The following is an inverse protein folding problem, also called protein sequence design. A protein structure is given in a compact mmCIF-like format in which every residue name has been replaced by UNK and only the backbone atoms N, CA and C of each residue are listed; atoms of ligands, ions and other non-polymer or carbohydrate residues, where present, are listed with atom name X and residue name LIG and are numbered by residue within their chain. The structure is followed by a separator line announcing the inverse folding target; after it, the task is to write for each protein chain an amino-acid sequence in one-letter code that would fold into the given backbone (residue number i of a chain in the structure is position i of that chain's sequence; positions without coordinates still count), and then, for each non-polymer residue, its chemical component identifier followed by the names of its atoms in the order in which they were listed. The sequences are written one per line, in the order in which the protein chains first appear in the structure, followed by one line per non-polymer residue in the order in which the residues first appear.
data_IF_874636623754
#
_entry.id   IF_874636623754
#
_cell.length_a   1.000
_cell.length_b   1.000
_cell.length_c   1.000
_cell.angle_alpha   90.00
_cell.angle_beta   90.00
_cell.angle_gamma   90.00
#
_symmetry.space_group_name_H-M   'P 1'
#
loop_
_entity.id
_entity.type
_entity.pdbx_description
1 polymer ?
#
# COMPACT_ATOMS: atom_id res chain seq x y z
N UNK A 1 16.16 0.64 -30.08
CA UNK A 1 14.89 0.43 -29.92
C UNK A 1 14.13 -0.72 -29.70
N UNK A 2 13.92 -0.87 -28.35
CA UNK A 2 12.96 -1.64 -27.64
C UNK A 2 11.45 -1.87 -28.54
N UNK A 3 11.49 -2.50 -29.14
CA UNK A 3 10.09 -3.03 -30.09
C UNK A 3 9.24 -4.18 -28.85
N UNK A 4 8.01 -3.82 -28.81
CA UNK A 4 6.81 -5.05 -27.56
C UNK A 4 7.05 -5.83 -28.23
N UNK A 5 6.93 -5.81 -30.16
CA UNK A 5 5.91 -7.08 -30.67
C UNK A 5 7.26 -7.97 -30.78
N UNK A 6 8.73 -7.40 -30.72
CA UNK A 6 9.89 -8.43 -30.43
C UNK A 6 9.71 -9.05 -29.47
N UNK A 7 9.49 -8.21 -28.68
CA UNK A 7 9.98 -9.14 -27.05
C UNK A 7 8.48 -9.93 -27.20
N UNK A 8 7.31 -9.39 -27.59
CA UNK A 8 5.94 -10.82 -27.49
C UNK A 8 6.20 -11.89 -28.39
N UNK A 9 7.06 -11.80 -29.68
CA UNK A 9 7.68 -12.67 -30.45
C UNK A 9 8.65 -14.22 -29.15
N UNK A 10 9.44 -13.22 -28.84
CA UNK A 10 10.42 -13.74 -27.91
C UNK A 10 10.12 -14.44 -27.26
N UNK A 11 8.80 -13.94 -26.56
CA UNK A 11 8.82 -14.59 -24.86
C UNK A 11 7.07 -16.12 -25.74
N UNK A 12 7.07 -15.62 -26.94
CA UNK A 12 6.11 -16.62 -27.62
C UNK A 12 7.13 -17.66 -27.85
N UNK A 13 8.35 -17.56 -28.44
CA UNK A 13 9.65 -18.86 -28.05
C UNK A 13 9.88 -19.17 -30.14
N UNK A 14 9.10 -18.13 -30.32
CA UNK A 14 9.63 -17.89 -31.96
C UNK A 14 11.06 -17.99 -32.65
N UNK A 15 11.07 -18.91 -33.17
CA UNK A 15 12.18 -19.26 -33.44
C UNK A 15 13.04 -18.02 -34.35
N UNK A 16 13.93 -16.57 -34.16
CA UNK A 16 14.54 -15.83 -35.32
C UNK A 16 16.03 -16.75 -35.73
N UNK A 17 16.68 -17.35 -35.05
CA UNK A 17 18.18 -17.99 -35.16
C UNK A 17 17.93 -19.21 -34.67
N UNK A 18 19.08 -20.09 -35.13
CA UNK A 18 19.02 -21.87 -35.16
C UNK A 18 20.21 -21.81 -33.67
N UNK A 19 19.96 -20.59 -32.62
CA UNK A 19 21.08 -21.17 -31.51
C UNK A 19 19.73 -21.19 -30.08
N UNK A 20 18.54 -21.31 -30.01
CA UNK A 20 18.17 -21.77 -29.23
C UNK A 20 17.69 -22.50 -28.80
N UNK A 21 17.31 -23.23 -27.21
CA UNK A 21 16.82 -24.72 -26.81
C UNK A 21 15.40 -25.11 -27.57
N UNK A 22 15.64 -26.37 -27.99
CA UNK A 22 14.61 -27.17 -28.92
C UNK A 22 13.57 -27.12 -28.02
N UNK A 23 13.52 -27.11 -26.63
CA UNK A 23 12.21 -27.67 -26.12
C UNK A 23 11.27 -26.47 -25.84
N UNK A 24 11.20 -24.92 -26.79
CA UNK A 24 11.06 -24.25 -26.30
C UNK A 24 10.06 -23.13 -27.46
N UNK A 25 10.19 -23.89 -28.74
CA UNK A 25 9.99 -23.54 -30.30
C UNK A 25 8.08 -23.74 -29.96
N UNK A 26 8.01 -22.97 -30.36
CA UNK A 26 6.42 -22.52 -30.95
C UNK A 26 6.35 -22.80 -32.13
N UNK A 27 5.70 -23.71 -33.23
CA UNK A 27 5.19 -23.49 -34.82
C UNK A 27 4.56 -22.03 -35.15
N UNK A 28 5.05 -21.38 -36.06
CA UNK A 28 4.53 -20.11 -36.49
C UNK A 28 3.29 -19.29 -36.64
N UNK A 29 2.72 -20.92 -37.44
CA UNK A 29 0.60 -21.21 -37.20
C UNK A 29 0.61 -20.53 -35.66
N UNK A 30 0.77 -21.34 -34.60
CA UNK A 30 0.30 -21.10 -33.38
C UNK A 30 0.98 -19.46 -32.94
N UNK A 31 2.20 -19.11 -33.07
CA UNK A 31 2.60 -17.96 -32.98
C UNK A 31 1.52 -16.97 -33.22
N UNK A 32 1.53 -16.98 -34.69
CA UNK A 32 0.70 -16.19 -35.29
C UNK A 32 -1.00 -15.95 -34.63
N UNK A 33 -1.31 -16.78 -34.26
CA UNK A 33 -2.45 -17.24 -33.87
C UNK A 33 -2.39 -16.31 -32.19
N UNK A 34 -1.80 -16.67 -31.33
CA UNK A 34 -1.42 -16.02 -29.93
C UNK A 34 -1.52 -14.47 -30.14
N UNK A 35 -0.59 -14.14 -31.28
CA UNK A 35 -0.60 -12.97 -31.65
C UNK A 35 -1.91 -12.39 -32.06
N UNK A 36 -2.52 -12.47 -32.94
CA UNK A 36 -3.69 -11.93 -33.73
C UNK A 36 -4.80 -11.85 -32.27
N UNK A 37 -4.51 -12.87 -31.46
CA UNK A 37 -5.65 -12.79 -30.40
C UNK A 37 -5.25 -11.86 -29.16
N UNK A 38 -3.71 -11.80 -29.09
CA UNK A 38 -3.30 -10.28 -28.07
C UNK A 38 -3.49 -8.85 -28.66
N UNK A 39 -3.64 -9.04 -29.82
CA UNK A 39 -4.25 -7.96 -30.97
C UNK A 39 -5.62 -7.25 -30.55
N UNK A 40 -6.48 -8.42 -30.25
CA UNK A 40 -8.30 -8.10 -30.22
C UNK A 40 -8.28 -8.08 -28.80
N UNK A 41 -7.44 -8.33 -27.88
CA UNK A 41 -7.82 -8.53 -26.40
C UNK A 41 -7.87 -7.02 -26.04
N UNK A 42 -8.80 -6.75 -25.39
CA UNK A 42 -9.61 -5.01 -25.09
C UNK A 42 -9.35 -5.18 -23.81
N UNK A 43 -9.09 -5.82 -22.70
CA UNK A 43 -8.68 -6.11 -20.99
C UNK A 43 -7.65 -7.08 -20.86
N UNK A 44 -6.54 -6.55 -20.07
CA UNK A 44 -5.56 -7.75 -19.75
C UNK A 44 -6.03 -7.93 -17.70
N UNK A 45 -5.27 -9.16 -17.62
CA UNK A 45 -5.54 -8.98 -15.66
C UNK A 45 -3.99 -8.74 -15.72
N UNK A 46 -3.72 -7.99 -15.11
CA UNK A 46 -2.61 -7.76 -13.75
C UNK A 46 -2.55 -8.50 -12.17
N UNK A 47 -1.08 -8.92 -12.06
CA UNK A 47 -1.74 -9.99 -10.83
C UNK A 47 0.19 -8.89 -9.88
N UNK A 48 -0.63 -8.10 -9.24
CA UNK A 48 0.76 -7.62 -8.72
C UNK A 48 1.26 -8.70 -7.01
N UNK A 49 2.26 -8.77 -7.10
CA UNK A 49 2.93 -9.68 -6.37
C UNK A 49 3.78 -8.22 -5.53
N UNK A 50 3.66 -8.50 -3.86
CA UNK A 50 4.29 -7.68 -2.86
C UNK A 50 5.04 -8.41 -1.86
N UNK A 51 6.32 -8.87 -1.79
CA UNK A 51 7.34 -9.31 -1.07
C UNK A 51 6.28 -8.89 0.34
N UNK A 52 5.81 -9.33 1.84
CA UNK A 52 6.13 -8.66 3.13
C UNK A 52 7.49 -8.75 3.91
N UNK A 53 8.10 -8.47 3.30
CA UNK A 53 9.44 -8.26 4.23
C UNK A 53 9.23 -7.93 5.82
N UNK A 54 10.12 -8.84 6.56
CA UNK A 54 9.65 -8.68 7.90
C UNK A 54 9.25 -9.56 8.59
N UNK A 55 8.12 -10.21 7.77
CA UNK A 55 6.34 -10.67 8.26
C UNK A 55 7.21 -11.85 8.65
N UNK A 56 6.60 -12.04 10.02
CA UNK A 56 6.86 -13.34 10.43
C UNK A 56 5.50 -14.27 10.34
N UNK A 57 4.78 -14.70 11.32
CA UNK A 57 3.47 -15.56 10.81
C UNK A 57 2.36 -14.22 10.59
N UNK A 58 2.00 -13.51 9.70
CA UNK A 58 1.25 -12.50 9.35
C UNK A 58 -0.06 -13.49 8.36
N UNK A 59 -1.22 -12.86 9.11
CA UNK A 59 -2.40 -13.97 8.88
C UNK A 59 -2.37 -14.48 7.58
N UNK A 60 -3.16 -15.45 6.83
CA UNK A 60 -3.84 -15.73 5.16
C UNK A 60 -5.03 -14.92 5.43
N UNK A 61 -4.91 -13.90 4.57
CA UNK A 61 -6.10 -13.19 4.42
C UNK A 61 -6.88 -13.58 2.54
N UNK A 62 -8.15 -13.52 2.71
CA UNK A 62 -8.84 -13.02 1.61
C UNK A 62 -9.79 -11.84 1.78
N UNK A 63 -9.46 -10.83 0.70
CA UNK A 63 -10.28 -9.86 0.83
C UNK A 63 -10.16 -9.12 -0.88
N UNK A 64 -11.99 -9.06 -1.24
CA UNK A 64 -11.91 -8.78 -2.66
C UNK A 64 -10.87 -10.12 -3.70
N UNK A 65 -10.35 -8.98 -4.53
CA UNK A 65 -9.77 -9.36 -5.35
C UNK A 65 -8.10 -9.59 -4.79
N UNK A 66 -7.52 -8.90 -3.36
CA UNK A 66 -6.44 -9.30 -2.70
C UNK A 66 -6.59 -10.55 -2.14
N UNK A 67 -5.26 -11.32 -1.56
CA UNK A 67 -4.78 -11.95 -0.89
C UNK A 67 -3.65 -11.91 -0.32
N UNK A 68 -3.90 -12.56 1.38
CA UNK A 68 -2.53 -12.86 1.67
C UNK A 68 -2.14 -13.90 1.74
N UNK A 69 -1.02 -14.49 1.10
CA UNK A 69 -0.46 -16.23 1.42
C UNK A 69 1.21 -16.36 0.78
N UNK A 70 0.85 -18.15 1.25
CA UNK A 70 2.17 -18.55 1.12
C UNK A 70 2.60 -18.67 -0.03
N UNK A 71 3.37 -19.08 -0.78
CA UNK A 71 3.78 -19.84 -1.92
C UNK A 71 4.51 -20.74 -1.79
N UNK A 72 4.64 -21.81 -2.44
CA UNK A 72 6.12 -22.82 -2.80
C UNK A 72 6.73 -22.07 -3.74
N UNK A 73 7.57 -22.70 -3.92
CA UNK A 73 9.08 -22.61 -4.90
C UNK A 73 8.62 -23.14 -6.28
N UNK A 74 8.22 -24.53 -6.59
CA UNK A 74 7.17 -24.90 -7.65
C UNK A 74 6.15 -23.66 -8.25
N UNK A 75 5.02 -23.18 -7.55
CA UNK A 75 3.97 -22.33 -7.63
C UNK A 75 4.88 -20.93 -8.01
N UNK A 76 6.13 -20.60 -7.32
CA UNK A 76 6.28 -19.39 -7.75
C UNK A 76 7.36 -19.54 -9.38
N UNK A 77 7.28 -20.56 -9.57
CA UNK A 77 8.90 -20.61 -10.73
C UNK A 77 7.65 -20.92 -11.78
N UNK A 78 6.18 -21.33 -11.74
CA UNK A 78 4.97 -21.59 -12.63
C UNK A 78 4.44 -20.22 -13.33
N UNK A 79 4.21 -19.36 -11.81
CA UNK A 79 3.47 -18.19 -11.92
C UNK A 79 4.37 -16.82 -12.84
N UNK A 80 5.98 -17.33 -12.49
CA UNK A 80 6.53 -16.01 -13.37
C UNK A 80 7.01 -16.53 -14.62
N UNK A 81 6.86 -17.60 -15.04
CA UNK A 81 7.46 -18.52 -16.01
C UNK A 81 8.87 -17.97 -16.61
N UNK A 82 9.61 -18.71 -15.30
CA UNK A 82 11.05 -18.31 -15.25
C UNK A 82 11.85 -18.96 -16.56
N UNK A 83 11.43 -20.03 -17.34
CA UNK A 83 11.96 -20.22 -18.67
C UNK A 83 11.36 -18.85 -19.67
N UNK A 84 10.34 -18.42 -19.48
CA UNK A 84 9.80 -16.82 -20.73
C UNK A 84 10.91 -16.19 -20.20
N UNK A 85 11.54 -15.75 -19.05
CA UNK A 85 12.23 -14.99 -18.55
C UNK A 85 13.88 -14.95 -19.05
N UNK A 86 13.94 -16.24 -19.07
CA UNK A 86 15.76 -16.82 -19.01
C UNK A 86 15.62 -16.65 -20.19
N UNK A 87 14.68 -16.73 -21.33
CA UNK A 87 15.25 -16.67 -22.53
C UNK A 87 15.14 -15.24 -22.82
N UNK A 88 14.42 -14.36 -22.61
CA UNK A 88 14.83 -12.47 -22.38
C UNK A 88 16.00 -12.00 -21.70
N UNK A 89 16.28 -12.81 -20.84
CA UNK A 89 17.80 -12.56 -19.65
C UNK A 89 18.31 -13.51 -19.78
N UNK A 90 19.25 -13.59 -20.55
CA UNK A 90 20.42 -15.15 -20.54
C UNK A 90 21.33 -15.12 -19.42
N UNK A 91 21.23 -15.91 -18.15
CA UNK A 91 22.19 -15.66 -17.23
C UNK A 91 21.40 -15.18 -15.56
N UNK A 92 20.30 -14.78 -16.11
CA UNK A 92 18.93 -14.43 -14.55
C UNK A 92 18.67 -15.61 -14.07
N UNK A 93 18.58 -15.59 -12.98
CA UNK A 93 18.27 -16.65 -12.29
C UNK A 93 17.04 -16.26 -11.70
N UNK A 94 16.12 -17.19 -11.42
CA UNK A 94 15.18 -16.67 -9.49
C UNK A 94 15.17 -17.78 -8.78
N UNK A 95 15.47 -17.28 -7.64
CA UNK A 95 15.46 -18.20 -6.64
C UNK A 95 14.21 -18.48 -5.83
N UNK A 96 13.40 -19.15 -6.39
CA UNK A 96 11.86 -19.84 -5.87
C UNK A 96 12.17 -20.02 -4.38
N UNK A 97 13.22 -20.72 -4.22
CA UNK A 97 13.65 -21.56 -3.00
C UNK A 97 13.32 -20.21 -1.64
N UNK A 98 14.45 -19.38 -2.09
CA UNK A 98 14.52 -18.30 -1.00
C UNK A 98 12.89 -17.38 -1.06
N UNK A 99 12.70 -17.17 -1.91
CA UNK A 99 11.14 -16.53 -2.05
C UNK A 99 9.51 -17.17 -1.65
N UNK A 100 9.92 -18.39 -1.67
CA UNK A 100 9.19 -18.93 -0.91
C UNK A 100 8.75 -19.21 0.60
N UNK A 101 10.14 -18.48 1.26
CA UNK A 101 10.17 -18.55 2.90
C UNK A 101 9.02 -16.98 3.52
N UNK A 102 8.81 -16.44 2.58
CA UNK A 102 8.25 -14.99 2.71
C UNK A 102 6.73 -15.13 2.78
N UNK A 103 6.09 -14.46 3.11
CA UNK A 103 4.31 -14.51 2.62
C UNK A 103 4.65 -13.19 1.46
N UNK A 104 3.39 -13.11 1.23
CA UNK A 104 2.91 -12.24 -0.50
C UNK A 104 1.64 -11.53 -0.15
N UNK A 105 1.37 -10.38 -0.10
CA UNK A 105 0.44 -9.57 -0.53
C UNK A 105 0.08 -9.84 -2.41
N UNK A 106 -0.86 -10.59 -2.53
CA UNK A 106 -0.83 -10.80 -3.93
C UNK A 106 -2.57 -10.04 -4.00
N UNK A 107 -2.33 -8.80 -5.70
CA UNK A 107 -3.48 -8.21 -5.35
C UNK A 107 -3.34 -8.18 -7.45
N UNK A 108 -4.71 -8.64 -7.64
CA UNK A 108 -5.61 -8.62 -8.99
C UNK A 108 -6.09 -7.18 -9.36
N UNK A 109 -6.03 -7.13 -10.65
CA UNK A 109 -6.88 -5.99 -11.18
C UNK A 109 -6.95 -6.84 -12.79
N UNK A 110 -8.22 -5.86 -13.24
CA UNK A 110 -8.48 -5.95 -14.82
C UNK A 110 -8.53 -4.30 -15.09
N UNK A 111 -7.51 -4.20 -15.96
CA UNK A 111 -7.50 -3.19 -17.06
C UNK A 111 -7.91 -3.18 -18.37
N UNK A 112 -8.30 -1.82 -19.24
CA UNK A 112 -8.55 -1.90 -19.87
C UNK A 112 -7.49 -1.55 -21.34
N UNK A 113 -7.55 -2.30 -21.78
CA UNK A 113 -5.97 -1.90 -22.98
C UNK A 113 -6.43 -0.98 -24.31
N UNK A 114 -5.31 -0.01 -23.87
CA UNK A 114 -5.87 1.00 -24.75
C UNK A 114 -6.14 0.42 -26.42
N UNK A 115 -6.90 0.91 -26.78
CA UNK A 115 -7.67 0.32 -28.67
C UNK A 115 -6.77 0.72 -29.17
N UNK A 116 -6.09 1.31 -29.16
CA UNK A 116 -5.02 1.61 -30.50
C UNK A 116 -3.94 1.08 -30.90
N UNK A 117 -3.79 -0.41 -31.24
CA UNK A 117 -2.71 -1.33 -31.18
C UNK A 117 -1.46 -0.69 -31.45
N UNK A 118 -1.18 0.31 -32.69
CA UNK A 118 -0.05 1.13 -32.35
C UNK A 118 0.94 1.81 -31.16
N UNK A 119 0.20 2.08 -29.93
CA UNK A 119 0.92 2.66 -28.83
C UNK A 119 1.35 1.40 -28.09
N UNK A 120 0.19 0.61 -28.11
CA UNK A 120 0.61 -0.75 -26.66
C UNK A 120 2.10 -1.57 -27.38
N UNK A 121 1.78 -1.80 -29.14
CA UNK A 121 3.48 -2.65 -29.42
C UNK A 121 4.64 -1.35 -29.75
N UNK A 122 3.97 0.03 -29.64
CA UNK A 122 5.56 0.64 -30.21
C UNK A 122 5.07 2.20 -29.23
N UNK A 123 5.74 1.85 -27.70
CA UNK A 123 5.44 3.02 -26.65
C UNK A 123 6.49 4.34 -26.92
N UNK A 124 7.54 3.88 -27.17
CA UNK A 124 8.42 5.30 -27.98
C UNK A 124 8.02 5.64 -29.21
N UNK A 125 6.98 5.43 -29.74
CA UNK A 125 6.88 6.22 -30.87
C UNK A 125 5.86 7.20 -30.68
N UNK A 126 5.02 6.93 -29.35
CA UNK A 126 3.61 7.56 -29.54
C UNK A 126 3.98 8.66 -27.70
N UNK A 127 5.47 8.45 -27.58
CA UNK A 127 5.39 9.45 -26.34
C UNK A 127 5.09 10.77 -26.59
N UNK A 128 5.00 11.54 -25.73
CA UNK A 128 4.75 13.34 -26.12
C UNK A 128 5.61 13.46 -25.07
N UNK A 129 6.78 14.13 -26.00
CA UNK A 129 7.88 14.42 -25.66
C UNK A 129 8.02 16.12 -25.12
N UNK A 130 6.51 16.49 -25.46
CA UNK A 130 6.47 17.94 -24.52
C UNK A 130 6.01 17.79 -23.24
N UNK A 131 5.90 17.11 -22.63
CA UNK A 131 5.27 16.42 -21.45
C UNK A 131 6.48 16.99 -20.47
N UNK A 132 5.85 18.18 -19.40
CA UNK A 132 7.19 18.29 -18.19
C UNK A 132 7.24 17.09 -17.54
N UNK A 133 8.75 16.45 -17.55
CA UNK A 133 8.86 15.26 -17.01
C UNK A 133 9.05 15.88 -15.19
N UNK A 134 9.52 17.12 -15.10
CA UNK A 134 9.73 17.19 -13.82
C UNK A 134 8.94 17.65 -13.00
N UNK A 135 7.18 17.66 -13.30
CA UNK A 135 6.27 17.93 -12.65
C UNK A 135 6.00 17.30 -11.50
N UNK A 136 6.16 18.08 -9.95
CA UNK A 136 5.94 17.22 -9.03
C UNK A 136 3.88 17.21 -8.88
N UNK A 137 3.54 16.09 -9.01
CA UNK A 137 2.22 16.04 -8.77
C UNK A 137 2.16 15.46 -7.15
N UNK A 138 1.18 16.26 -6.50
CA UNK A 138 0.86 16.39 -5.15
C UNK A 138 0.92 15.20 -3.94
N UNK A 139 -0.27 14.26 -4.75
CA UNK A 139 -0.09 12.90 -4.39
C UNK A 139 0.32 11.72 -4.98
N UNK A 140 1.49 11.60 -5.81
CA UNK A 140 1.67 11.07 -6.30
C UNK A 140 2.47 9.73 -5.68
N UNK A 141 1.55 8.50 -6.10
CA UNK A 141 1.40 7.33 -5.53
C UNK A 141 3.05 6.71 -5.56
N UNK A 142 2.92 5.88 -4.43
CA UNK A 142 4.18 5.10 -4.33
C UNK A 142 3.95 3.71 -4.86
N UNK A 143 3.12 3.18 -4.46
CA UNK A 143 2.93 1.60 -5.05
C UNK A 143 1.49 2.17 -6.15
N UNK A 144 1.36 0.80 -7.28
CA UNK A 144 0.51 0.58 -7.80
C UNK A 144 -0.63 1.12 -7.46
N UNK A 145 -1.65 2.07 -8.14
CA UNK A 145 -2.97 1.89 -7.39
C UNK A 145 -3.76 0.64 -6.54
N UNK A 146 -3.89 -0.44 -7.66
CA UNK A 146 -4.03 -1.60 -6.61
C UNK A 146 -3.83 -1.58 -5.28
N UNK A 147 -2.14 -1.93 -5.19
CA UNK A 147 -1.73 -2.03 -4.24
C UNK A 147 -1.76 -1.29 -3.10
N UNK A 148 -1.77 0.29 -2.82
CA UNK A 148 -1.99 1.17 -2.13
C UNK A 148 -3.67 0.50 -1.69
N UNK A 149 -4.55 0.28 -2.11
CA UNK A 149 -6.00 -0.18 -1.75
C UNK A 149 -5.92 -1.22 -0.92
N UNK A 150 -4.88 -2.30 -1.04
CA UNK A 150 -4.80 -3.54 -0.28
C UNK A 150 -4.23 -3.06 0.79
N UNK A 151 -3.25 -2.39 0.99
CA UNK A 151 -1.87 -2.24 1.50
C UNK A 151 -3.51 -0.70 2.80
N UNK A 152 -3.82 -0.42 2.28
CA UNK A 152 -5.19 0.99 2.88
C UNK A 152 -6.08 0.17 3.67
N UNK A 153 -6.47 -0.83 2.73
CA UNK A 153 -7.76 -2.06 3.75
C UNK A 153 -6.75 -2.65 4.78
N UNK A 154 -5.29 -3.26 5.14
CA UNK A 154 -4.84 -3.94 6.07
C UNK A 154 -4.09 -2.90 6.46
N UNK A 155 -4.05 -2.28 6.70
CA UNK A 155 -3.54 -0.45 7.54
C UNK A 155 -4.94 -0.13 8.38
N UNK A 156 -6.08 -0.71 8.25
CA UNK A 156 -7.36 -0.54 9.01
C UNK A 156 -7.10 -1.21 10.39
N UNK A 157 -6.50 -2.55 10.40
CA UNK A 157 -5.79 -3.05 11.70
C UNK A 157 -5.38 -2.68 12.65
N UNK A 158 -5.11 -2.68 14.33
CA UNK A 158 -4.39 -2.44 14.83
C UNK A 158 -2.89 -3.38 15.11
N UNK A 159 -2.54 -2.96 14.47
CA UNK A 159 -1.01 -3.37 14.21
C UNK A 159 -0.23 -3.02 15.46
N UNK A 160 -0.08 -1.71 15.95
CA UNK A 160 0.47 -1.20 17.14
C UNK A 160 -0.04 -1.81 18.17
N UNK A 161 -0.76 -2.90 18.51
CA UNK A 161 -1.17 -3.44 19.48
C UNK A 161 -0.94 -5.12 19.22
N UNK A 162 -0.58 -5.63 18.15
CA UNK A 162 -0.26 -7.12 17.75
C UNK A 162 1.01 -7.08 17.69
N UNK A 163 1.65 -6.29 16.94
CA UNK A 163 3.52 -6.44 17.15
C UNK A 163 4.14 -6.46 18.17
N UNK A 164 4.75 -7.62 18.24
CA UNK A 164 5.71 -7.92 19.72
C UNK A 164 6.56 -6.59 20.17
N UNK A 165 7.25 -6.21 19.20
CA UNK A 165 8.18 -5.17 19.80
C UNK A 165 8.21 -3.53 18.83
N UNK A 166 6.60 -3.29 19.13
CA UNK A 166 5.58 -2.43 18.30
C UNK A 166 6.62 -0.90 18.40
N UNK A 167 7.19 -0.85 19.69
CA UNK A 167 8.15 0.30 19.87
C UNK A 167 9.44 0.16 19.35
N UNK A 168 10.06 -0.45 18.63
CA UNK A 168 10.76 -0.57 17.48
C UNK A 168 10.18 -0.30 16.30
N UNK A 169 9.32 -1.47 16.07
CA UNK A 169 8.48 -1.19 14.54
C UNK A 169 6.66 -1.80 15.04
N UNK A 170 6.32 -1.06 14.76
CA UNK A 170 4.59 -1.21 14.69
C UNK A 170 4.22 -1.84 13.49
N UNK A 171 5.10 -2.06 12.43
CA UNK A 171 4.33 -2.53 10.88
C UNK A 171 4.81 -3.90 11.19
N UNK A 172 3.26 -4.86 10.63
CA UNK A 172 3.95 -6.27 11.19
C UNK A 172 4.66 -6.44 9.77
N UNK A 173 5.07 -5.72 8.14
CA UNK A 173 5.66 -6.38 7.41
C UNK A 173 6.34 -5.03 6.96
N UNK A 174 6.85 -4.78 5.53
CA UNK A 174 7.53 -4.07 4.85
C UNK A 174 7.31 -4.47 3.59
N UNK A 175 6.66 -3.32 2.50
CA UNK A 175 6.89 -3.99 0.78
C UNK A 175 8.05 -2.99 0.48
N UNK A 176 8.78 -4.14 0.22
CA UNK A 176 10.50 -3.48 -0.77
C UNK A 176 10.18 -2.83 -2.23
N UNK A 177 9.39 -3.82 -2.87
CA UNK A 177 9.07 -3.64 -3.93
C UNK A 177 7.75 -4.39 -4.39
N UNK A 178 7.31 -4.00 -5.42
CA UNK A 178 6.00 -4.64 -6.58
C UNK A 178 6.66 -5.57 -7.58
N UNK A 179 5.86 -6.70 -8.30
CA UNK A 179 6.22 -6.86 -9.30
C UNK A 179 5.45 -7.13 -9.89
N UNK A 180 4.79 -6.77 -10.88
CA UNK A 180 3.83 -6.61 -11.54
C UNK A 180 3.44 -8.08 -13.08
N UNK A 181 2.83 -8.76 -12.86
CA UNK A 181 2.71 -9.89 -13.95
C UNK A 181 1.25 -9.19 -14.63
N UNK A 182 1.48 -9.69 -15.83
CA UNK A 182 0.27 -9.11 -17.36
C UNK A 182 0.44 -10.01 -18.21
N UNK A 183 -0.91 -10.53 -18.17
CA UNK A 183 -1.48 -11.49 -19.43
C UNK A 183 -1.23 -11.14 -20.92
N UNK A 184 -1.45 -9.45 -20.97
CA UNK A 184 -0.84 -8.82 -22.01
C UNK A 184 0.13 -9.51 -23.05
N UNK A 185 0.72 -10.09 -23.94
CA UNK A 185 1.62 -10.29 -24.44
C UNK A 185 2.51 -9.05 -24.72
N UNK A 186 2.16 -7.73 -24.78
CA UNK A 186 2.63 -6.67 -25.36
C UNK A 186 3.60 -6.13 -24.18
N UNK A 187 2.95 -6.98 -22.70
CA UNK A 187 3.34 -6.16 -21.69
C UNK A 187 4.88 -6.13 -21.79
N UNK A 188 5.44 -5.13 -20.80
CA UNK A 188 6.72 -5.42 -20.57
C UNK A 188 7.04 -6.36 -19.43
N UNK A 189 7.91 -7.67 -19.40
CA UNK A 189 8.09 -8.09 -18.59
C UNK A 189 9.33 -7.99 -18.03
N UNK A 190 8.81 -7.49 -16.92
CA UNK A 190 10.60 -7.51 -16.21
C UNK A 190 11.31 -8.31 -15.39
N UNK A 191 12.00 -8.84 -14.92
CA UNK A 191 12.48 -9.39 -13.87
C UNK A 191 12.32 -9.04 -12.52
N UNK A 192 11.83 -9.88 -11.95
CA UNK A 192 11.90 -8.94 -10.70
C UNK A 192 13.00 -9.01 -9.94
N UNK A 193 13.24 -8.63 -8.45
CA UNK A 193 14.44 -8.12 -7.84
C UNK A 193 15.26 -9.63 -7.25
N UNK A 194 16.32 -9.24 -6.83
CA UNK A 194 17.18 -10.63 -5.80
C UNK A 194 16.02 -10.68 -5.33
N UNK A 195 16.51 -12.08 -4.24
CA UNK A 195 16.01 -12.09 -2.88
C UNK A 195 16.89 -11.90 -1.83
N UNK A 196 18.32 -11.09 -2.34
CA UNK A 196 19.06 -10.56 -1.28
C UNK A 196 18.42 -8.95 -0.88
N UNK A 197 17.67 -8.67 -1.66
CA UNK A 197 16.75 -7.59 -1.57
C UNK A 197 15.54 -6.82 -0.13
N UNK A 198 15.29 -8.15 0.06
CA UNK A 198 14.94 -8.58 1.22
C UNK A 198 15.44 -8.88 2.84
N UNK A 199 14.87 -8.90 3.85
CA UNK A 199 15.98 -8.84 5.26
C UNK A 199 15.76 -10.52 5.60
N UNK A 200 17.57 -10.92 5.92
CA UNK A 200 17.83 -12.34 5.88
C UNK A 200 18.88 -11.91 7.52
N UNK A 201 18.70 -13.12 8.34
CA UNK A 201 19.34 -13.10 9.61
C UNK A 201 20.07 -14.44 9.69
N UNK A 202 21.68 -14.92 10.43
CA UNK A 202 22.23 -15.60 10.70
C UNK A 202 21.18 -16.80 11.26
N UNK A 203 21.08 -17.86 11.02
CA UNK A 203 20.67 -18.80 11.94
C UNK A 203 21.76 -20.34 12.10
N UNK A 204 21.69 -20.93 13.06
CA UNK A 204 22.68 -21.69 13.49
C UNK A 204 21.47 -22.79 13.82
N UNK A 205 22.51 -24.11 13.32
CA UNK A 205 21.80 -25.55 13.66
C UNK A 205 23.36 -26.39 13.95
N UNK A 206 23.16 -27.40 14.78
CA UNK A 206 24.03 -28.28 15.05
C UNK A 206 23.58 -29.59 14.07
N UNK A 207 24.02 -29.64 13.19
CA UNK A 207 24.31 -30.97 12.51
C UNK A 207 24.57 -31.99 13.17
N UNK A 208 24.50 -33.60 12.18
CA UNK A 208 24.70 -34.96 12.87
C UNK A 208 25.98 -35.22 13.09
N UNK A 209 26.72 -34.41 13.03
CA UNK A 209 28.43 -34.26 13.22
C UNK A 209 28.91 -33.67 14.39
N UNK A 210 27.90 -33.27 14.90
CA UNK A 210 27.85 -31.42 16.04
C UNK A 210 28.50 -30.36 15.37
N UNK A 211 28.66 -30.21 14.43
CA UNK A 211 29.42 -29.06 13.79
C UNK A 211 27.60 -27.97 13.56
N UNK A 212 28.35 -26.76 13.86
CA UNK A 212 27.68 -25.93 13.44
C UNK A 212 27.71 -25.24 12.50
N UNK A 213 26.43 -25.30 11.51
CA UNK A 213 26.38 -24.96 10.38
C UNK A 213 25.75 -23.56 10.58
N UNK A 214 26.23 -22.47 9.55
CA UNK A 214 25.44 -21.55 9.46
C UNK A 214 24.59 -21.45 8.06
N UNK A 215 23.56 -21.19 8.60
CA UNK A 215 22.56 -20.82 7.44
C UNK A 215 21.96 -19.18 7.41
N UNK A 216 21.34 -18.60 6.49
CA UNK A 216 20.70 -17.66 6.33
C UNK A 216 18.59 -18.23 6.38
N UNK A 217 18.21 -17.69 7.62
CA UNK A 217 16.55 -17.51 7.37
C UNK A 217 16.13 -16.34 7.44
N UNK A 218 15.02 -15.94 6.88
CA UNK A 218 13.94 -14.31 6.52
C UNK A 218 14.15 -13.63 8.15
N UNK A 219 14.99 -12.59 8.48
CA UNK A 219 14.35 -11.63 9.10
C UNK A 219 13.04 -11.14 10.06
N UNK A 220 12.74 -11.47 11.12
CA UNK A 220 10.92 -11.60 11.13
C UNK A 220 10.77 -10.76 12.65
N UNK A 221 9.83 -9.88 12.43
CA UNK A 221 9.42 -9.16 13.30
C UNK A 221 8.02 -9.79 13.90
N UNK A 222 8.06 -10.43 15.11
CA UNK A 222 7.10 -11.47 15.87
C UNK A 222 6.07 -11.19 16.17
N UNK A 223 4.95 -11.01 15.72
CA UNK A 223 3.27 -10.94 15.86
C UNK A 223 2.95 -11.65 17.17
N UNK A 224 1.95 -11.01 18.31
CA UNK A 224 1.53 -11.97 19.36
C UNK A 224 0.38 -12.81 18.75
N UNK A 225 -0.03 -13.74 19.32
CA UNK A 225 -1.26 -14.19 19.12
C UNK A 225 -2.66 -13.49 18.64
N UNK A 226 -2.83 -12.57 18.86
CA UNK A 226 -3.85 -11.76 19.01
C UNK A 226 -3.47 -11.24 17.32
N UNK A 227 -2.76 -11.46 16.80
CA UNK A 227 -2.57 -11.05 15.70
C UNK A 227 -4.33 -11.38 14.50
N UNK A 228 -3.97 -12.97 14.47
CA UNK A 228 -5.41 -13.53 13.79
C UNK A 228 -6.60 -13.34 13.70
N UNK A 229 -7.31 -12.86 15.00
CA UNK A 229 -8.33 -12.74 15.35
C UNK A 229 -8.59 -10.94 15.20
N UNK A 230 -7.50 -10.37 15.18
CA UNK A 230 -7.82 -8.73 14.90
C UNK A 230 -7.60 -8.20 13.49
N UNK A 231 -7.37 -9.33 13.03
CA UNK A 231 -7.60 -9.39 10.77
C UNK A 231 -8.16 -10.23 10.47
N UNK A 232 -9.05 -11.05 11.26
CA UNK A 232 -10.33 -12.09 10.76
C UNK A 232 -11.35 -11.39 10.03
N UNK A 233 -11.40 -9.80 10.45
CA UNK A 233 -12.79 -9.08 10.06
C UNK A 233 -12.44 -8.52 8.70
N UNK A 234 -11.21 -8.62 7.61
CA UNK A 234 -10.72 -8.05 6.58
C UNK A 234 -11.02 -9.25 5.39
N UNK A 235 -12.53 -9.24 5.14
CA UNK A 235 -12.79 -9.89 4.38
C UNK A 235 -13.48 -9.33 3.16
N UNK A 236 -14.01 -10.02 2.33
CA UNK A 236 -14.79 -9.29 0.89
C UNK A 236 -16.17 -8.19 1.48
N UNK A 237 -16.74 -8.66 2.83
CA UNK A 237 -17.96 -7.25 3.12
C UNK A 237 -16.63 -6.01 3.60
N UNK A 238 -15.81 -6.24 4.35
CA UNK A 238 -14.98 -5.03 5.01
C UNK A 238 -14.62 -4.61 3.73
N UNK A 239 -13.85 -5.43 2.49
CA UNK A 239 -13.37 -4.89 1.22
C UNK A 239 -14.52 -3.94 0.68
N UNK A 240 -15.82 -4.74 0.49
CA UNK A 240 -16.87 -3.53 -0.23
C UNK A 240 -17.29 -2.36 0.90
N UNK A 241 -17.13 -2.68 2.00
CA UNK A 241 -17.60 -1.27 3.01
C UNK A 241 -16.70 0.08 2.93
N UNK A 242 -15.04 -0.53 2.62
CA UNK A 242 -14.15 0.37 2.73
C UNK A 242 -14.04 0.73 0.68
N UNK A 243 -14.48 -0.04 0.20
CA UNK A 243 -14.38 0.88 -1.00
C UNK A 243 -15.81 1.39 -1.78
N UNK A 244 -16.81 1.16 -0.68
CA UNK A 244 -17.75 2.40 -0.58
C UNK A 244 -17.39 3.40 -0.11
N UNK A 245 -16.69 3.20 1.18
CA UNK A 245 -16.07 4.23 2.10
C UNK A 245 -15.28 5.44 0.72
N UNK A 246 -14.26 4.93 0.22
CA UNK A 246 -13.47 5.10 -0.46
C UNK A 246 -14.11 6.13 -1.74
N UNK A 247 -15.41 5.79 -2.43
CA UNK A 247 -16.22 6.46 -3.21
C UNK A 247 -17.18 7.62 -3.04
N UNK A 248 -17.32 7.85 -0.84
CA UNK A 248 -17.90 8.75 -0.43
C UNK A 248 -16.97 9.97 -0.67
N UNK A 249 -17.81 11.48 -0.18
CA UNK A 249 -17.66 12.39 -0.08
C UNK A 249 -16.60 12.48 1.47
N UNK A 250 -16.71 11.57 2.27
CA UNK A 250 -15.63 11.87 3.36
C UNK A 250 -13.79 11.70 2.74
N UNK A 251 -14.22 10.78 1.95
CA UNK A 251 -12.43 10.45 1.28
C UNK A 251 -11.99 11.09 -0.17
N UNK A 252 -13.09 12.02 -0.32
CA UNK A 252 -12.51 13.21 -1.20
C UNK A 252 -10.87 13.80 -1.08
N UNK A 253 -10.43 13.63 0.04
CA UNK A 253 -9.23 14.08 0.30
C UNK A 253 -8.10 12.96 0.72
N UNK A 254 -6.72 13.18 0.59
CA UNK A 254 -5.96 12.92 0.23
C UNK A 254 -5.39 11.93 1.50
N UNK A 255 -6.68 11.18 2.35
CA UNK A 255 -6.33 10.41 3.81
C UNK A 255 -5.42 9.30 3.37
N UNK A 256 -5.91 8.04 2.32
CA UNK A 256 -5.56 6.83 1.52
C UNK A 256 -4.00 7.36 1.56
N UNK A 257 -3.81 8.32 0.79
CA UNK A 257 -2.22 8.49 0.59
C UNK A 257 -0.90 8.83 2.18
N UNK A 258 -1.93 9.43 2.45
CA UNK A 258 -0.67 10.30 3.53
C UNK A 258 -0.71 8.43 5.00
N UNK A 259 -1.97 7.71 4.84
CA UNK A 259 -1.61 6.45 5.61
C UNK A 259 -0.81 5.43 4.78
N UNK A 260 -0.74 5.33 3.38
CA UNK A 260 0.23 5.11 3.14
C UNK A 260 1.54 5.46 3.21
N UNK A 261 1.49 6.65 2.49
CA UNK A 261 2.75 7.42 3.29
C UNK A 261 3.69 7.11 4.74
N UNK A 262 3.08 7.31 5.64
CA UNK A 262 3.57 6.89 7.02
C UNK A 262 3.63 5.28 7.39
N UNK A 263 3.07 4.26 6.45
CA UNK A 263 3.47 3.27 6.12
C UNK A 263 4.70 2.49 5.38
N UNK A 264 5.41 3.35 4.25
CA UNK A 264 6.32 3.77 3.78
C UNK A 264 7.55 4.43 4.02
N UNK A 265 7.16 5.07 5.24
CA UNK A 265 8.15 6.18 5.45
C UNK A 265 8.73 5.23 6.97
N UNK A 266 10.28 6.07 7.51
CA UNK A 266 10.42 6.00 8.84
C UNK A 266 10.77 7.03 9.50
N UNK A 267 10.63 7.01 11.25
CA UNK A 267 11.40 7.90 12.00
C UNK A 267 10.61 9.01 11.90
N UNK A 268 10.79 10.45 12.01
CA UNK A 268 9.97 11.78 11.84
C UNK A 268 8.84 11.53 10.58
N UNK A 269 9.40 11.35 9.55
CA UNK A 269 8.21 11.40 8.15
C UNK A 269 7.38 10.64 8.12
N UNK A 270 7.06 8.93 9.09
CA UNK A 270 6.32 8.28 9.63
C UNK A 270 5.33 9.12 10.04
N UNK A 271 5.90 10.09 11.40
CA UNK A 271 5.44 10.72 12.63
C UNK A 271 4.34 11.62 12.13
N UNK A 272 4.90 12.42 11.08
CA UNK A 272 4.23 13.89 10.58
C UNK A 272 2.88 13.10 9.53
N UNK A 273 3.40 11.95 8.92
CA UNK A 273 2.05 11.05 7.86
C UNK A 273 1.29 11.16 9.11
N UNK A 274 1.39 10.64 10.38
CA UNK A 274 0.27 9.87 10.97
C UNK A 274 -1.22 11.40 11.09
N UNK A 275 -0.22 12.27 12.01
CA UNK A 275 -1.01 13.74 11.82
C UNK A 275 -1.45 13.66 10.96
N UNK A 276 -0.40 14.25 9.82
CA UNK A 276 -0.90 14.66 8.70
C UNK A 276 -2.40 13.64 7.92
N UNK A 277 -2.62 12.55 8.50
CA UNK A 277 -3.93 11.88 8.13
C UNK A 277 -4.99 12.32 8.79
N UNK A 278 -5.10 12.80 10.37
CA UNK A 278 -5.97 13.24 10.75
C UNK A 278 -6.08 14.50 10.51
N UNK A 279 -5.19 15.67 10.08
CA UNK A 279 -5.47 17.03 9.53
C UNK A 279 -6.11 16.93 7.84
N UNK A 280 -6.01 15.54 7.22
CA UNK A 280 -6.44 15.85 5.86
C UNK A 280 -7.87 15.33 6.17
N UNK A 281 -8.68 14.24 7.02
CA UNK A 281 -9.90 13.72 7.55
C UNK A 281 -10.21 14.96 8.25
N UNK A 282 -10.09 15.91 8.99
CA UNK A 282 -10.99 16.57 9.94
C UNK A 282 -10.64 18.31 9.88
N UNK A 283 -9.46 18.57 9.12
CA UNK A 283 -9.23 19.85 9.15
C UNK A 283 -10.38 20.55 7.69
N UNK A 284 -10.41 21.90 7.86
CA UNK A 284 -10.80 22.92 6.78
C UNK A 284 -10.43 23.69 6.13
N UNK A 285 -10.03 24.20 4.73
CA UNK A 285 -9.06 25.12 4.61
C UNK A 285 -9.42 26.38 5.14
N UNK A 286 -11.25 26.32 5.66
CA UNK A 286 -11.63 27.65 6.28
C UNK A 286 -11.40 28.09 7.47
N UNK A 287 -10.58 26.94 7.86
CA UNK A 287 -10.66 26.97 9.76
C UNK A 287 -9.25 27.23 9.82
N UNK A 288 -8.81 28.10 8.60
CA UNK A 288 -7.30 29.03 8.96
C UNK A 288 -7.57 30.30 8.46
N UNK A 289 -8.53 30.96 8.06
CA UNK A 289 -9.08 31.79 7.73
C UNK A 289 -9.48 32.68 8.95
N UNK A 290 -9.54 33.25 9.60
CA UNK A 290 -9.87 33.63 11.09
C UNK A 290 -11.18 34.88 10.81
N UNK A 291 -10.76 35.29 9.67
CA UNK A 291 -12.18 36.32 8.94
C UNK A 291 -13.31 35.41 8.75
N UNK A 292 -12.96 34.33 8.02
CA UNK A 292 -14.31 33.66 7.10
C UNK A 292 -14.69 32.17 8.26
N UNK A 293 -14.01 31.83 9.12
CA UNK A 293 -14.29 30.81 9.69
C UNK A 293 -15.82 30.80 11.22
N UNK A 294 -16.40 29.82 10.82
CA UNK A 294 -17.88 29.97 11.45
C UNK A 294 -17.46 30.36 13.23
N UNK A 295 -18.37 31.19 13.61
CA UNK A 295 -18.22 31.40 15.30
C UNK A 295 -18.78 30.18 15.73
N UNK A 296 -18.87 29.79 16.94
CA UNK A 296 -19.02 28.69 17.78
C UNK A 296 -20.09 29.41 19.24
N UNK A 297 -21.05 29.33 19.22
CA UNK A 297 -21.74 30.16 20.45
C UNK A 297 -21.00 29.75 21.59
N UNK A 298 -21.06 31.00 22.37
CA UNK A 298 -20.13 30.76 24.02
C UNK A 298 -18.62 29.98 24.00
N UNK A 299 -18.17 29.92 23.01
CA UNK A 299 -16.49 29.73 22.95
C UNK A 299 -16.02 30.65 22.56
N UNK A 300 -14.08 30.93 23.01
CA UNK A 300 -13.49 31.88 22.28
C UNK A 300 -12.86 31.14 21.01
N UNK A 301 -12.64 32.29 20.21
CA UNK A 301 -12.37 31.75 18.57
C UNK A 301 -11.30 31.29 18.89
N UNK A 302 -11.34 29.63 18.56
CA UNK A 302 -10.74 28.79 18.68
C UNK A 302 -10.07 28.63 17.19
N UNK A 303 -8.08 28.35 17.25
CA UNK A 303 -7.82 28.02 16.01
C UNK A 303 -7.94 26.70 15.04
N UNK A 304 -7.20 26.31 14.34
CA UNK A 304 -7.73 25.10 13.39
C UNK A 304 -7.02 23.89 14.22
N UNK A 305 -6.04 24.30 14.80
CA UNK A 305 -5.83 22.68 15.36
C UNK A 305 -7.38 22.33 16.48
N UNK A 306 -7.29 23.41 17.40
CA UNK A 306 -8.15 22.93 18.33
C UNK A 306 -9.75 22.52 18.00
N UNK A 307 -10.13 22.99 16.40
CA UNK A 307 -11.65 22.47 15.96
C UNK A 307 -11.08 21.06 14.91
N UNK A 308 -10.03 20.75 14.96
CA UNK A 308 -9.86 19.40 14.49
C UNK A 308 -9.70 18.73 15.78
N UNK A 309 -9.15 19.11 16.76
CA UNK A 309 -9.53 18.34 18.36
C UNK A 309 -10.98 18.10 18.38
N UNK A 310 -11.96 18.57 18.54
CA UNK A 310 -13.12 18.53 18.86
C UNK A 310 -14.00 17.85 17.90
N UNK A 311 -13.58 17.66 16.35
CA UNK A 311 -14.19 17.06 15.41
C UNK A 311 -13.41 15.30 15.69
N UNK A 312 -12.12 15.61 16.04
CA UNK A 312 -11.81 14.06 16.25
C UNK A 312 -12.27 13.37 17.33
N UNK A 313 -12.92 14.26 18.54
CA UNK A 313 -13.27 14.04 19.53
C UNK A 313 -14.45 13.03 19.88
N UNK A 314 -15.35 14.21 18.83
CA UNK A 314 -17.07 14.19 18.45
C UNK A 314 -17.10 13.09 17.77
N UNK A 315 -15.99 12.70 16.10
CA UNK A 315 -16.14 11.56 15.91
C UNK A 315 -15.57 9.86 16.32
N UNK A 316 -14.66 9.71 17.22
CA UNK A 316 -14.25 8.99 18.28
C UNK A 316 -15.40 8.62 19.56
N UNK A 317 -16.35 9.88 20.03
CA UNK A 317 -17.03 9.60 20.88
C UNK A 317 -16.09 9.48 22.37
N UNK A 318 -14.71 10.36 22.25
CA UNK A 318 -13.36 10.04 23.02
C UNK A 318 -13.24 11.67 23.37
N UNK A 319 -13.37 11.87 24.65
CA UNK A 319 -12.64 13.68 24.55
C UNK A 319 -10.98 13.58 24.93
N UNK A 320 -10.06 12.32 24.87
CA UNK A 320 -8.98 12.15 25.51
C UNK A 320 -8.45 11.88 23.88
N UNK A 321 -9.15 11.45 22.63
CA UNK A 321 -8.32 11.79 21.52
C UNK A 321 -8.32 13.24 21.34
N UNK A 322 -9.29 14.04 21.80
CA UNK A 322 -8.63 15.55 21.22
C UNK A 322 -7.38 16.17 21.73
N UNK A 323 -7.33 15.34 23.23
CA UNK A 323 -6.10 16.19 23.89
C UNK A 323 -4.99 15.31 23.50
N UNK A 324 -4.73 13.97 23.08
CA UNK A 324 -4.00 13.50 22.55
C UNK A 324 -3.29 14.48 20.91
N UNK A 325 -4.37 14.50 20.11
CA UNK A 325 -4.01 14.85 19.04
C UNK A 325 -3.12 16.42 19.25
N UNK A 326 -3.97 17.15 20.59
CA UNK A 326 -3.07 18.42 20.61
C UNK A 326 -1.79 18.39 21.13
N UNK A 327 -1.19 17.04 21.78
CA UNK A 327 -0.07 16.75 22.36
C UNK A 327 0.78 16.61 20.99
N UNK A 328 0.38 15.56 20.04
CA UNK A 328 0.91 15.28 19.16
C UNK A 328 1.25 16.25 17.63
N UNK A 329 -0.07 17.35 17.82
CA UNK A 329 0.13 18.26 16.85
C UNK A 329 1.71 19.42 17.84
N UNK A 330 1.85 20.02 19.09
CA UNK A 330 2.60 20.51 19.01
C UNK A 330 3.94 19.48 19.16
N UNK A 331 4.07 18.52 19.40
CA UNK A 331 5.54 18.13 18.91
C UNK A 331 5.67 18.14 17.15
N UNK A 332 4.98 18.07 16.80
CA UNK A 332 5.09 18.41 14.62
C UNK A 332 4.97 20.07 15.32
N UNK A 333 4.54 20.70 15.75
CA UNK A 333 4.69 22.37 15.47
C UNK A 333 6.38 22.99 15.99
N UNK A 334 6.69 21.83 16.74
CA UNK A 334 8.09 22.29 17.73
C UNK A 334 9.21 21.58 16.97
N UNK A 335 9.03 20.71 15.98
CA UNK A 335 9.87 20.26 15.08
C UNK A 335 9.84 20.64 13.68
N UNK A 336 8.75 21.21 13.36
CA UNK A 336 9.05 22.10 11.89
C UNK A 336 9.42 23.15 11.96
N UNK A 337 9.14 23.72 13.10
CA UNK A 337 9.80 25.52 13.90
C UNK A 337 10.85 25.12 14.06
N UNK A 338 11.81 24.01 14.13
CA UNK A 338 13.06 23.69 14.27
C UNK A 338 13.58 24.07 15.46
N UNK A 339 12.59 24.03 16.22
CA UNK A 339 12.77 24.37 18.35
C UNK A 339 14.02 23.40 18.59
N UNK A 340 14.76 23.60 19.88
CA UNK A 340 15.27 22.60 20.21
C UNK A 340 14.68 21.60 20.96
N UNK A 341 14.50 20.26 20.32
CA UNK A 341 13.87 19.22 20.74
C UNK A 341 14.80 17.86 21.60
N UNK A 342 14.64 17.45 22.64
CA UNK A 342 14.62 16.17 23.04
C UNK A 342 14.16 14.63 22.10
N UNK A 343 14.72 13.59 21.49
CA UNK A 343 14.37 12.45 20.66
C UNK A 343 12.74 12.30 21.20
N UNK A 344 12.06 12.12 20.08
CA UNK A 344 10.56 11.58 19.57
C UNK A 344 10.31 10.10 20.79
N UNK A 345 9.69 10.02 21.80
CA UNK A 345 9.42 8.92 22.40
C UNK A 345 8.85 8.17 21.44
N UNK A 346 9.48 6.82 21.50
CA UNK A 346 8.29 5.54 20.50
C UNK A 346 6.73 5.71 21.21
N UNK A 347 6.18 5.91 21.97
CA UNK A 347 5.40 5.85 22.20
C UNK A 347 4.37 6.82 21.54
N UNK A 348 4.86 7.87 21.69
CA UNK A 348 4.00 8.80 20.96
C UNK A 348 3.94 8.70 19.47
N UNK A 349 4.98 8.22 18.96
CA UNK A 349 4.91 7.30 17.22
C UNK A 349 3.77 6.77 17.14
N UNK A 350 3.39 5.63 18.14
CA UNK A 350 2.39 5.12 18.19
C UNK A 350 1.24 5.46 18.61
N UNK A 351 1.27 6.42 19.64
CA UNK A 351 -0.16 6.99 19.39
C UNK A 351 -0.53 7.91 18.50
N UNK A 352 0.42 8.41 17.39
CA UNK A 352 -0.05 9.37 16.42
C UNK A 352 -0.54 8.39 15.44
N UNK A 353 0.11 6.75 15.08
CA UNK A 353 -0.60 5.99 14.53
C UNK A 353 -1.83 5.07 14.71
N UNK A 354 -1.85 5.08 15.90
CA UNK A 354 -3.26 4.31 16.83
C UNK A 354 -4.33 5.40 16.58
N UNK A 355 -4.58 6.82 16.44
CA UNK A 355 -5.04 7.94 16.43
C UNK A 355 -5.77 8.17 15.44
N UNK A 356 -4.40 8.03 14.65
CA UNK A 356 -4.96 8.16 12.81
C UNK A 356 -5.92 6.72 11.69
N UNK A 357 -5.36 5.36 12.70
CA UNK A 357 -6.07 4.55 12.59
C UNK A 357 -7.54 4.30 13.02
N UNK A 358 -7.81 4.99 14.32
CA UNK A 358 -8.80 5.18 14.89
C UNK A 358 -9.58 6.39 13.73
N UNK A 359 -9.44 7.10 13.78
CA UNK A 359 -9.74 8.70 12.77
C UNK A 359 -10.32 8.02 11.57
N UNK A 360 -9.55 7.21 10.75
CA UNK A 360 -9.93 6.15 9.15
C UNK A 360 -11.10 5.80 9.22
N UNK A 361 -10.95 4.34 10.46
CA UNK A 361 -11.70 3.46 10.88
C UNK A 361 -13.46 4.23 11.14
N UNK A 362 -13.55 5.19 12.04
CA UNK A 362 -14.40 5.84 12.19
C UNK A 362 -14.92 6.10 11.01
N UNK A 363 -14.57 7.06 10.25
CA UNK A 363 -15.08 7.89 8.99
C UNK A 363 -15.17 6.63 8.07
N UNK A 364 -14.74 5.15 7.80
CA UNK A 364 -15.24 4.04 6.95
C UNK A 364 -16.67 3.94 7.70
N UNK A 365 -16.55 3.69 8.56
CA UNK A 365 -17.95 3.07 9.38
C UNK A 365 -19.10 4.79 9.73
N UNK A 366 -18.54 5.50 9.16
CA UNK A 366 -19.57 7.01 9.10
C UNK A 366 -20.11 6.91 7.09
N UNK A 367 -19.13 6.43 6.60
CA UNK A 367 -19.75 6.25 5.05
C UNK A 367 -19.92 5.45 4.78
N UNK A 368 -19.83 4.04 5.71
CA UNK A 368 -21.19 2.94 4.78
C UNK A 368 -22.14 2.65 6.51
N UNK A 369 -22.42 3.94 7.19
CA UNK A 369 -23.68 3.99 7.72
C UNK A 369 -24.97 3.62 6.73
N UNK A 370 -25.71 3.45 7.57
CA UNK A 370 -27.30 3.68 7.14
C UNK A 370 -27.98 4.52 6.56
N UNK A 371 -27.22 5.57 7.09
CA UNK A 371 -27.36 7.15 6.36
C UNK A 371 -26.12 7.81 6.10
N UNK A 372 -25.54 7.82 4.89
CA UNK A 372 -23.83 8.09 5.07
C UNK A 372 -23.88 9.81 4.61
N UNK A 373 -22.81 10.55 4.93
CA UNK A 373 -23.13 12.23 4.93
C UNK A 373 -22.79 11.91 3.19
N UNK A 374 -23.99 13.05 2.90
CA UNK A 374 -24.04 13.34 1.32
C UNK A 374 -22.58 14.42 0.82
N UNK A 375 -22.74 15.52 2.11
CA UNK A 375 -22.06 16.22 2.26
C UNK A 375 -20.30 16.66 3.40
N UNK A 376 -19.23 16.46 2.70
CA UNK A 376 -18.46 16.51 4.09
C UNK A 376 -18.39 17.38 4.90
N UNK A 377 -18.61 18.82 4.19
CA UNK A 377 -18.43 19.87 5.05
C UNK A 377 -19.28 20.32 5.90
N UNK A 378 -20.45 19.23 5.55
CA UNK A 378 -21.83 19.73 6.47
C UNK A 378 -21.61 18.82 7.77
N UNK A 379 -21.05 17.25 7.34
CA UNK A 379 -20.47 16.26 8.44
C UNK A 379 -19.52 16.92 9.09
N UNK A 380 -18.52 17.33 8.47
CA UNK A 380 -17.28 18.19 9.53
C UNK A 380 -18.06 19.22 10.52
N UNK A 381 -18.54 20.44 10.32
CA UNK A 381 -19.57 21.12 11.03
C UNK A 381 -20.53 20.64 11.84
N UNK A 382 -21.26 19.55 11.74
CA UNK A 382 -22.01 18.93 13.10
C UNK A 382 -20.93 17.68 13.91
N UNK A 383 -19.82 17.68 13.50
CA UNK A 383 -18.84 17.14 14.13
C UNK A 383 -18.40 18.22 15.17
N UNK A 384 -17.79 19.20 14.87
CA UNK A 384 -17.47 20.66 15.13
C UNK A 384 -18.38 21.10 16.30
N UNK A 385 -20.08 20.69 16.30
CA UNK A 385 -20.95 21.49 17.24
C UNK A 385 -21.14 20.44 18.24
N UNK A 386 -20.86 18.91 17.82
CA UNK A 386 -21.15 18.14 18.62
C UNK A 386 -19.70 18.57 19.80
N UNK A 387 -18.52 18.27 19.40
CA UNK A 387 -17.26 18.56 20.10
C UNK A 387 -16.68 19.71 20.90
N UNK A 388 -17.37 21.02 20.30
CA UNK A 388 -17.45 22.04 21.26
C UNK A 388 -18.61 21.63 22.28
N UNK A 389 -19.75 21.24 22.55
CA UNK A 389 -20.69 20.80 23.57
C UNK A 389 -19.97 20.15 24.71
N UNK A 390 -19.13 18.70 24.17
CA UNK A 390 -18.58 17.94 25.04
C UNK A 390 -17.71 18.48 25.74
N UNK A 391 -17.18 19.67 25.06
CA UNK A 391 -16.03 20.37 25.79
C UNK A 391 -16.06 21.40 26.84
N UNK A 392 -17.00 21.72 26.87
CA UNK A 392 -18.37 22.57 27.42
C UNK A 392 -18.95 22.22 28.86
N UNK A 393 -19.16 20.86 28.41
CA UNK A 393 -19.65 20.05 30.09
C UNK A 393 -18.61 19.55 30.91
#
# INVERSE_FOLDING_TARGET
MNFALSHALHGLGYRWSDGAPARFAVSPAIAAARLDQAFRQTEARLVHLCPLDLGDEVPELRFGPNAIRNFTAEELDDLLDTDGLSRKRPGWRFDSQRFSRFAWLVVEEIVVLPGKSGGRVLPGLFADLRQDFGRIGPHKRHFPAPVEAALFALLTASWEEVTSYSDLDWRPFRVPWVHTLSDDLFARRATPPDADTLSWEPDFYEDEDGAMVELERPARLPLTDAAIPQTAYLDDTAWTELSEARRSPLFHRPIEHFVIRAFASDGIDEFLAHVTVIEAALGQPIDHDSRKRPKISGQRRQGATARVAWRLAALLDDASAGERYLALFKERSDFLHGQAMQDIPSQVRLDARRLARRCVCALIGAATSPSPPENQDAFLNELLQRGSSQASG
#
